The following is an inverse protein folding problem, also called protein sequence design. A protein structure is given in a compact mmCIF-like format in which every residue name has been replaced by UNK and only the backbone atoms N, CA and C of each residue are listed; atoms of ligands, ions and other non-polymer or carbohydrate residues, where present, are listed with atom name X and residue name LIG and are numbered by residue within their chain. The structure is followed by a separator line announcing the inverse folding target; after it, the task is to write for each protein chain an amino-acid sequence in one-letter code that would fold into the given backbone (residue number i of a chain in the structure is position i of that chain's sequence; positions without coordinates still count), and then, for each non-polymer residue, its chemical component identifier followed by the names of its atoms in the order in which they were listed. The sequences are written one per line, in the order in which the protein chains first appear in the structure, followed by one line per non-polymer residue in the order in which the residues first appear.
data_IF_066442367297
#
_entry.id   IF_066442367297
#
_cell.length_a   1.000
_cell.length_b   1.000
_cell.length_c   1.000
_cell.angle_alpha   90.00
_cell.angle_beta   90.00
_cell.angle_gamma   90.00
#
_symmetry.space_group_name_H-M   'P 1'
#
loop_
_entity.id
_entity.type
_entity.pdbx_description
1 polymer ?
#
# COMPACT_ATOMS: atom_id res chain seq x y z
N UNK A 1 39.37 -33.40 -12.30
CA UNK A 1 39.07 -32.50 -12.72
C UNK A 1 37.94 -31.53 -12.64
N UNK A 2 38.89 -30.14 -12.38
CA UNK A 2 38.13 -29.32 -12.44
C UNK A 2 37.43 -29.03 -13.38
N UNK A 3 35.93 -28.84 -13.14
CA UNK A 3 34.82 -28.85 -14.49
C UNK A 3 35.18 -27.44 -14.91
N UNK A 4 35.22 -26.46 -15.86
CA UNK A 4 35.64 -25.02 -15.79
C UNK A 4 34.03 -24.43 -15.88
N UNK A 5 33.69 -23.63 -14.54
CA UNK A 5 32.33 -23.09 -14.74
C UNK A 5 32.41 -21.79 -15.40
N UNK A 6 31.21 -22.23 -16.75
CA UNK A 6 30.94 -21.03 -17.51
C UNK A 6 30.06 -20.44 -16.55
N UNK A 7 30.61 -18.81 -16.33
CA UNK A 7 29.63 -17.59 -15.93
C UNK A 7 29.31 -17.13 -17.46
N UNK A 8 28.10 -17.09 -17.54
CA UNK A 8 27.20 -16.50 -18.90
C UNK A 8 27.36 -14.95 -18.38
N UNK A 9 27.33 -14.21 -19.00
CA UNK A 9 27.25 -12.53 -18.36
C UNK A 9 26.64 -12.20 -19.80
N UNK A 10 25.07 -11.36 -19.03
CA UNK A 10 24.29 -11.20 -20.64
C UNK A 10 24.93 -9.39 -20.61
N UNK A 11 25.11 -9.30 -21.82
CA UNK A 11 25.97 -7.54 -21.83
C UNK A 11 24.60 -7.03 -22.23
N UNK A 12 24.40 -5.94 -20.80
CA UNK A 12 23.18 -5.29 -20.95
C UNK A 12 23.68 -4.36 -22.37
N UNK A 13 22.87 -3.88 -23.46
CA UNK A 13 22.65 -3.62 -24.76
C UNK A 13 21.70 -2.30 -24.39
N UNK A 14 22.21 -0.79 -24.01
CA UNK A 14 20.99 -0.04 -23.91
C UNK A 14 20.12 0.34 -22.50
N UNK A 15 19.27 1.38 -22.55
CA UNK A 15 18.92 1.90 -21.66
C UNK A 15 17.98 0.56 -20.59
N UNK A 16 17.82 0.39 -19.55
CA UNK A 16 17.70 -0.64 -18.35
C UNK A 16 16.43 0.25 -18.18
N UNK A 17 15.20 -1.05 -18.13
CA UNK A 17 14.18 -1.31 -18.05
C UNK A 17 13.95 -0.39 -16.81
N UNK A 18 12.72 0.13 -16.59
CA UNK A 18 12.28 0.55 -15.20
C UNK A 18 10.76 0.41 -14.87
N UNK A 19 10.34 0.04 -13.85
CA UNK A 19 8.87 -0.42 -13.66
C UNK A 19 8.85 0.47 -12.40
N UNK A 20 7.94 1.79 -13.01
CA UNK A 20 7.55 2.80 -11.97
C UNK A 20 5.79 3.38 -12.37
N UNK A 21 5.27 2.66 -11.04
CA UNK A 21 3.89 2.78 -10.58
C UNK A 21 3.42 4.16 -9.49
N UNK A 22 2.21 4.39 -9.88
CA UNK A 22 1.59 5.35 -9.31
C UNK A 22 0.27 5.18 -8.94
N UNK A 23 0.24 5.37 -7.35
CA UNK A 23 -0.94 4.93 -6.70
C UNK A 23 -2.11 6.43 -6.14
N UNK A 24 -2.54 6.56 -6.80
CA UNK A 24 -3.23 7.97 -5.83
C UNK A 24 -4.25 7.91 -4.81
N UNK A 25 -4.13 8.22 -3.41
CA UNK A 25 -4.76 7.81 -2.54
C UNK A 25 -6.63 7.82 -3.08
N UNK A 26 -7.10 6.69 -2.53
CA UNK A 26 -8.72 7.11 -2.99
C UNK A 26 -8.71 6.69 -4.36
N UNK A 27 -7.71 6.12 -5.44
CA UNK A 27 -7.59 5.61 -6.40
C UNK A 27 -7.64 6.69 -7.60
N UNK A 28 -8.19 7.93 -7.37
CA UNK A 28 -8.13 9.32 -8.53
C UNK A 28 -7.28 10.62 -7.91
N UNK A 29 -6.78 10.86 -9.42
CA UNK A 29 -6.22 12.29 -8.60
C UNK A 29 -7.77 13.48 -9.61
N UNK A 30 -7.70 14.58 -8.48
CA UNK A 30 -9.05 15.11 -9.12
C UNK A 30 -8.71 16.85 -8.78
N UNK A 31 -10.07 17.31 -9.67
CA UNK A 31 -9.06 19.01 -9.87
C UNK A 31 -9.64 19.54 -8.92
N UNK A 32 -8.97 20.69 -8.35
CA UNK A 32 -8.82 21.44 -7.37
C UNK A 32 -8.71 20.57 -5.77
N UNK A 33 -8.44 19.77 -5.96
CA UNK A 33 -8.30 18.83 -4.62
C UNK A 33 -6.53 18.61 -4.26
N UNK A 34 -6.07 18.07 -3.30
CA UNK A 34 -4.87 18.18 -2.82
C UNK A 34 -4.76 16.45 -3.46
N UNK A 35 -3.62 15.70 -3.66
CA UNK A 35 -3.64 14.81 -4.10
C UNK A 35 -2.16 14.03 -3.55
N UNK A 36 -2.84 12.94 -2.84
CA UNK A 36 -1.62 12.20 -2.44
C UNK A 36 -1.18 11.30 -2.95
N UNK A 37 0.11 10.60 -3.23
CA UNK A 37 0.48 9.90 -4.38
C UNK A 37 1.65 8.87 -3.73
N UNK A 38 1.28 7.56 -3.52
CA UNK A 38 2.05 6.57 -3.18
C UNK A 38 2.52 6.05 -4.39
N UNK A 39 3.86 5.68 -4.47
CA UNK A 39 4.54 4.86 -6.06
C UNK A 39 5.36 3.90 -5.32
N UNK A 40 6.03 3.47 -6.33
CA UNK A 40 6.66 1.81 -6.49
C UNK A 40 7.35 1.92 -7.64
N UNK A 41 8.97 1.57 -7.64
CA UNK A 41 9.84 1.82 -8.41
C UNK A 41 10.55 0.16 -8.41
N UNK A 42 10.91 -0.54 -9.60
CA UNK A 42 11.40 -1.52 -9.41
C UNK A 42 12.48 -1.47 -10.81
N UNK A 43 13.37 -2.37 -10.85
CA UNK A 43 14.28 -2.52 -12.13
C UNK A 43 13.80 -3.61 -12.73
N UNK A 44 13.83 -4.24 -13.72
CA UNK A 44 13.55 -5.28 -14.81
C UNK A 44 13.46 -6.34 -14.52
N UNK A 45 14.42 -6.49 -13.16
CA UNK A 45 14.30 -8.23 -12.88
C UNK A 45 13.76 -8.18 -11.34
N UNK A 46 12.73 -6.86 -11.22
CA UNK A 46 11.63 -6.86 -9.96
C UNK A 46 12.41 -6.31 -8.36
N UNK A 47 13.79 -6.12 -9.07
CA UNK A 47 14.49 -5.24 -7.53
C UNK A 47 14.13 -4.26 -7.49
N UNK A 48 14.07 -4.11 -5.65
CA UNK A 48 13.94 -2.37 -5.37
C UNK A 48 14.84 -1.50 -5.90
N UNK A 49 14.61 -0.23 -6.38
CA UNK A 49 15.26 0.82 -6.63
C UNK A 49 15.41 1.91 -5.60
N UNK A 50 16.38 2.35 -5.18
CA UNK A 50 16.41 3.05 -4.10
C UNK A 50 16.72 4.86 -4.75
N UNK A 51 15.95 5.82 -5.02
CA UNK A 51 16.43 6.92 -5.72
C UNK A 51 15.26 8.14 -5.51
N UNK A 52 15.48 9.25 -6.11
CA UNK A 52 14.77 10.14 -6.11
C UNK A 52 13.70 10.64 -7.71
N UNK A 53 12.78 11.26 -6.91
CA UNK A 53 11.58 11.23 -8.06
C UNK A 53 11.57 13.20 -8.26
N UNK A 54 11.96 13.58 -9.20
CA UNK A 54 11.62 15.15 -9.36
C UNK A 54 9.85 15.17 -10.13
N UNK A 55 8.68 15.85 -9.17
CA UNK A 55 7.89 15.79 -10.24
C UNK A 55 7.75 17.09 -10.63
N UNK A 56 7.46 17.23 -12.11
CA UNK A 56 6.91 17.96 -13.24
C UNK A 56 5.76 18.31 -13.52
N UNK A 57 5.55 19.47 -14.00
CA UNK A 57 4.04 20.31 -14.86
C UNK A 57 4.70 19.82 -16.24
N UNK A 58 3.46 19.95 -17.13
CA UNK A 58 3.63 19.91 -18.64
C UNK A 58 4.54 21.50 -19.48
N UNK A 59 4.63 22.28 -18.35
CA UNK A 59 5.48 23.46 -18.66
C UNK A 59 6.93 23.24 -18.02
N UNK A 60 7.58 22.01 -17.46
CA UNK A 60 8.42 21.36 -17.08
C UNK A 60 9.34 22.24 -15.70
N UNK A 61 7.99 22.89 -14.63
CA UNK A 61 8.42 23.37 -14.11
C UNK A 61 8.35 22.37 -12.41
N UNK A 62 8.94 22.43 -11.50
CA UNK A 62 8.94 20.98 -10.64
C UNK A 62 8.34 21.54 -9.80
N UNK A 63 7.61 20.70 -9.44
CA UNK A 63 6.44 20.95 -8.21
C UNK A 63 6.48 20.28 -7.04
N UNK A 64 7.11 18.84 -6.71
CA UNK A 64 7.77 18.39 -5.46
C UNK A 64 8.91 17.57 -6.16
N UNK A 65 9.54 17.25 -5.27
CA UNK A 65 10.52 15.50 -4.97
C UNK A 65 9.75 14.71 -4.46
N UNK A 66 10.48 13.69 -4.22
CA UNK A 66 9.59 12.14 -3.49
C UNK A 66 11.24 11.47 -3.02
N UNK A 67 11.43 10.99 -2.52
CA UNK A 67 12.23 9.81 -2.07
C UNK A 67 12.03 8.48 -1.98
N UNK A 68 12.81 7.04 -2.47
CA UNK A 68 11.76 6.38 -1.94
C UNK A 68 12.31 6.10 -0.09
N UNK A 69 11.52 5.50 0.70
CA UNK A 69 11.53 5.37 1.98
C UNK A 69 12.04 4.01 2.20
N UNK A 70 11.31 2.48 1.67
CA UNK A 70 10.79 1.80 1.83
C UNK A 70 10.70 0.69 0.62
N UNK A 71 11.69 -0.30 0.02
CA UNK A 71 11.70 -0.91 -0.70
C UNK A 71 11.17 -0.61 -1.88
N UNK A 72 11.89 0.52 -2.79
CA UNK A 72 11.37 1.35 -3.72
C UNK A 72 10.37 2.12 -3.75
N UNK A 73 9.29 2.03 -2.97
CA UNK A 73 8.19 2.97 -2.47
C UNK A 73 8.55 4.11 -1.70
N UNK A 74 7.49 5.21 -2.48
CA UNK A 74 7.57 6.18 -1.42
C UNK A 74 6.39 7.20 -1.77
N UNK A 75 6.23 8.23 -1.45
CA UNK A 75 5.06 8.95 -1.27
C UNK A 75 5.35 10.93 -1.69
N UNK A 76 4.42 11.77 -2.41
CA UNK A 76 4.28 12.63 -1.98
C UNK A 76 3.46 13.11 -2.28
N UNK A 77 3.19 14.79 -2.41
CA UNK A 77 2.05 15.67 -2.46
C UNK A 77 1.78 16.49 -3.80
N UNK A 78 0.82 16.51 -4.42
CA UNK A 78 0.50 17.36 -4.74
C UNK A 78 -0.65 18.53 -5.06
N UNK A 79 -0.40 19.87 -4.47
CA UNK A 79 -1.43 20.48 -3.73
C UNK A 79 -2.33 20.90 -5.20
N UNK A 80 -3.22 20.99 -4.57
CA UNK A 80 -4.68 22.18 -5.40
C UNK A 80 -4.29 21.69 -6.94
N UNK A 81 -4.54 20.89 -7.46
CA UNK A 81 -4.39 20.02 -9.13
C UNK A 81 -5.28 20.62 -9.93
N UNK A 82 -4.19 21.61 -10.90
CA UNK A 82 -5.26 22.31 -11.59
C UNK A 82 -5.83 20.98 -12.87
N UNK A 83 -6.48 21.24 -13.24
CA UNK A 83 -7.60 20.36 -14.69
C UNK A 83 -6.28 20.35 -15.63
N UNK A 84 -6.17 21.34 -16.24
CA UNK A 84 -5.09 21.57 -17.32
C UNK A 84 -3.88 21.22 -17.60
N UNK A 85 -3.28 20.95 -16.69
CA UNK A 85 -1.69 20.31 -16.16
C UNK A 85 -1.37 18.68 -16.14
N UNK A 86 -0.93 18.12 -16.95
CA UNK A 86 -0.17 16.64 -17.04
C UNK A 86 1.39 16.86 -15.79
N UNK A 87 1.23 16.02 -15.34
CA UNK A 87 2.07 15.46 -14.46
C UNK A 87 3.10 14.03 -14.96
N UNK A 88 4.56 14.38 -14.77
CA UNK A 88 5.27 13.59 -15.11
C UNK A 88 6.52 13.61 -13.67
N UNK A 89 6.81 12.25 -13.53
CA UNK A 89 7.85 12.25 -12.63
C UNK A 89 9.18 11.97 -13.61
N UNK A 90 10.70 12.37 -12.90
CA UNK A 90 11.37 12.38 -13.85
C UNK A 90 12.60 11.69 -12.41
N UNK A 91 13.45 11.09 -13.06
CA UNK A 91 14.70 10.63 -12.55
C UNK A 91 15.95 10.15 -13.51
N UNK A 92 17.13 10.09 -12.79
CA UNK A 92 17.99 9.51 -13.39
C UNK A 92 18.53 8.08 -12.32
N UNK A 93 18.99 7.11 -13.25
CA UNK A 93 19.17 5.65 -13.04
C UNK A 93 19.97 5.32 -14.06
N UNK A 94 21.33 4.55 -13.40
CA UNK A 94 22.84 3.95 -14.13
C UNK A 94 22.93 4.77 -15.50
N UNK A 95 23.04 6.05 -15.14
CA UNK A 95 23.49 6.81 -16.20
C UNK A 95 22.51 7.29 -17.17
N UNK A 96 21.51 7.02 -17.13
CA UNK A 96 19.81 7.35 -18.10
C UNK A 96 18.96 8.50 -17.79
N UNK A 97 18.21 9.14 -18.04
CA UNK A 97 17.42 9.70 -17.61
C UNK A 97 15.82 9.30 -18.17
N UNK A 98 14.84 8.89 -17.12
CA UNK A 98 13.50 8.38 -17.43
C UNK A 98 12.54 9.74 -17.10
N UNK A 99 11.35 9.57 -17.76
CA UNK A 99 10.28 10.25 -17.95
C UNK A 99 9.09 9.72 -17.69
N UNK A 100 8.34 9.42 -16.73
CA UNK A 100 6.61 8.95 -16.75
C UNK A 100 5.58 9.16 -16.25
N UNK A 101 4.99 9.06 -17.02
CA UNK A 101 3.76 9.94 -17.17
C UNK A 101 3.05 9.61 -15.73
N UNK A 102 2.26 10.31 -14.66
CA UNK A 102 1.14 10.60 -13.62
C UNK A 102 0.01 9.75 -14.34
N UNK A 103 -0.93 9.72 -13.38
CA UNK A 103 -2.74 8.99 -14.08
C UNK A 103 -2.98 10.76 -14.04
N UNK A 104 -3.95 10.54 -14.96
CA UNK A 104 -4.92 11.58 -16.07
C UNK A 104 -5.58 12.49 -14.83
N UNK A 105 -5.99 13.56 -14.35
CA UNK A 105 -6.26 14.58 -13.81
C UNK A 105 -7.90 14.15 -14.22
N UNK A 106 -8.92 14.13 -12.96
CA UNK A 106 -10.25 13.77 -13.63
C UNK A 106 -10.92 15.45 -12.73
N UNK A 107 -12.06 15.80 -13.46
CA UNK A 107 -12.75 17.10 -13.87
C UNK A 107 -13.57 17.30 -12.62
N UNK A 108 -14.25 15.51 -12.07
CA UNK A 108 -15.01 15.63 -11.24
C UNK A 108 -15.13 14.08 -10.29
N UNK A 109 -15.28 14.51 -9.01
CA UNK A 109 -14.93 13.53 -7.94
C UNK A 109 -14.68 13.39 -6.18
N UNK A 110 -14.25 13.17 -5.97
CA UNK A 110 -13.72 13.13 -4.31
C UNK A 110 -12.26 12.53 -4.13
N UNK A 111 -11.28 13.12 -3.86
CA UNK A 111 -10.15 12.61 -3.46
C UNK A 111 -10.22 12.38 -1.12
N UNK A 112 -9.68 11.50 -1.49
CA UNK A 112 -10.04 11.11 -0.52
C UNK A 112 -8.17 10.97 0.52
N UNK A 113 -7.81 11.64 1.45
CA UNK A 113 -6.56 11.32 2.78
C UNK A 113 -7.06 11.08 3.87
N UNK A 114 -6.42 10.07 4.36
CA UNK A 114 -6.66 9.37 5.43
C UNK A 114 -5.38 9.37 6.35
N UNK A 115 -4.94 9.77 7.26
CA UNK A 115 -3.85 9.84 8.38
C UNK A 115 -4.28 9.56 9.78
N UNK A 116 -3.27 8.69 10.39
CA UNK A 116 -3.21 8.57 12.02
C UNK A 116 -3.30 9.87 12.63
N UNK A 117 -3.81 10.21 13.49
CA UNK A 117 -3.56 11.47 14.34
C UNK A 117 -3.63 11.40 15.96
N UNK A 118 -2.71 10.88 16.62
CA UNK A 118 -2.86 10.09 17.84
C UNK A 118 -3.66 8.98 18.24
N UNK A 119 -4.75 9.26 18.62
CA UNK A 119 -5.67 8.25 18.78
C UNK A 119 -7.34 8.12 17.78
N UNK A 120 -6.92 9.01 16.51
CA UNK A 120 -8.20 8.94 15.63
C UNK A 120 -7.52 8.32 14.34
N UNK A 121 -8.21 7.65 13.51
CA UNK A 121 -8.26 8.07 12.15
C UNK A 121 -9.05 9.17 11.62
N UNK A 122 -8.24 10.02 10.97
CA UNK A 122 -8.83 11.31 10.50
C UNK A 122 -8.80 10.67 9.04
N UNK A 123 -10.12 10.84 8.28
CA UNK A 123 -10.41 10.99 6.66
C UNK A 123 -10.86 12.47 6.65
N UNK A 124 -9.88 13.05 5.45
CA UNK A 124 -10.42 14.25 4.76
C UNK A 124 -10.51 13.89 3.66
N UNK A 125 -12.21 14.68 3.33
CA UNK A 125 -12.59 14.19 1.69
C UNK A 125 -12.10 15.85 1.32
N UNK A 126 -12.05 15.82 0.34
CA UNK A 126 -12.61 17.19 -0.79
C UNK A 126 -12.94 16.76 -2.46
N UNK A 127 -14.08 17.62 -2.50
CA UNK A 127 -14.54 17.62 -3.65
C UNK A 127 -14.53 18.51 -4.52
N UNK A 128 -14.64 18.48 -5.98
CA UNK A 128 -14.92 19.66 -6.91
C UNK A 128 -16.16 20.36 -6.47
N UNK A 129 -15.83 21.64 -6.92
CA UNK A 129 -16.48 23.07 -6.49
C UNK A 129 -18.11 22.57 -7.00
N UNK A 130 -17.98 21.53 -7.93
CA UNK A 130 -19.29 21.16 -8.82
C UNK A 130 -20.16 20.15 -7.88
N UNK A 131 -19.65 19.64 -7.56
CA UNK A 131 -20.41 18.38 -6.66
C UNK A 131 -21.02 18.79 -6.05
N UNK A 132 -22.73 18.39 -5.58
CA UNK A 132 -23.63 18.31 -4.77
C UNK A 132 -24.27 17.32 -4.10
N UNK A 133 -23.66 15.99 -4.67
CA UNK A 133 -24.35 14.68 -4.32
C UNK A 133 -24.03 14.40 -3.15
N UNK A 134 -25.13 13.67 -1.97
CA UNK A 134 -25.32 13.38 -0.80
C UNK A 134 -24.17 12.20 -1.03
N UNK A 135 -22.74 12.19 -0.12
CA UNK A 135 -22.08 10.76 -0.10
C UNK A 135 -22.16 10.30 1.44
N UNK A 136 -22.34 8.92 1.55
CA UNK A 136 -21.64 7.76 2.14
C UNK A 136 -19.91 7.85 2.51
N UNK A 137 -19.85 7.94 3.77
CA UNK A 137 -18.36 7.15 3.86
C UNK A 137 -18.19 6.13 4.84
N UNK A 138 -18.28 4.78 4.72
CA UNK A 138 -18.26 3.79 5.65
C UNK A 138 -16.78 3.26 5.34
N UNK A 139 -16.61 2.60 6.63
CA UNK A 139 -15.45 1.79 7.35
C UNK A 139 -15.99 0.06 7.20
N UNK A 140 -15.55 -0.68 7.00
CA UNK A 140 -15.57 -2.03 7.08
C UNK A 140 -14.49 -3.05 7.04
N UNK A 141 -14.62 -3.80 8.33
CA UNK A 141 -13.42 -5.28 8.39
C UNK A 141 -14.54 -6.79 7.90
N UNK A 142 -13.45 -7.30 7.25
CA UNK A 142 -14.43 -8.52 6.66
C UNK A 142 -15.48 -8.59 6.21
N UNK A 143 -15.98 -7.39 5.75
CA UNK A 143 -16.92 -7.87 4.87
C UNK A 143 -18.14 -7.11 5.90
N UNK A 144 -17.57 -7.02 7.29
CA UNK A 144 -18.73 -6.39 8.09
C UNK A 144 -18.41 -4.73 8.07
N UNK A 145 -19.92 -4.00 8.22
CA UNK A 145 -19.46 -2.46 8.65
C UNK A 145 -19.49 -2.29 10.21
N UNK A 146 -18.16 -1.20 10.27
CA UNK A 146 -17.81 -0.99 11.60
C UNK A 146 -17.65 0.65 11.84
N UNK A 147 -18.41 1.29 10.87
CA UNK A 147 -18.56 2.98 10.94
C UNK A 147 -19.07 3.44 9.55
N UNK A 148 -20.14 4.45 9.70
CA UNK A 148 -20.93 4.84 8.83
C UNK A 148 -21.17 6.50 9.08
N UNK A 149 -21.23 7.28 7.85
CA UNK A 149 -21.46 8.13 8.03
C UNK A 149 -22.29 8.97 7.01
N UNK A 150 -23.41 9.75 7.10
CA UNK A 150 -23.41 10.56 5.96
C UNK A 150 -23.00 11.95 5.48
N UNK A 151 -22.43 12.38 4.73
CA UNK A 151 -22.02 13.69 4.08
C UNK A 151 -23.22 14.51 3.24
N UNK A 152 -23.12 15.73 3.99
CA UNK A 152 -23.98 16.78 3.45
C UNK A 152 -23.51 17.61 2.58
N UNK A 153 -23.98 17.57 0.95
CA UNK A 153 -23.02 18.89 0.30
C UNK A 153 -22.73 20.24 0.53
N UNK A 154 -23.56 20.93 1.77
CA UNK A 154 -23.00 21.87 2.20
C UNK A 154 -21.06 21.87 2.51
N UNK A 155 -21.32 20.70 3.47
CA UNK A 155 -19.65 20.34 3.50
C UNK A 155 -18.85 20.14 2.51
N UNK A 156 -18.67 20.00 1.08
CA UNK A 156 -18.41 19.21 0.34
C UNK A 156 -16.94 19.83 0.19
N UNK A 157 -16.70 20.93 0.20
CA UNK A 157 -15.20 21.58 -0.67
C UNK A 157 -14.17 20.23 0.17
N UNK A 158 -13.91 20.80 1.35
CA UNK A 158 -13.20 19.67 2.24
C UNK A 158 -14.09 19.76 3.62
N UNK A 159 -14.27 17.81 4.04
CA UNK A 159 -14.76 17.62 5.00
C UNK A 159 -14.27 16.46 5.66
N UNK A 160 -13.78 16.86 7.64
CA UNK A 160 -13.11 16.03 7.54
C UNK A 160 -13.74 15.19 8.80
N UNK A 161 -13.83 13.63 8.90
CA UNK A 161 -14.27 12.78 9.89
C UNK A 161 -13.67 11.71 10.60
N UNK A 162 -13.71 12.19 12.07
CA UNK A 162 -12.83 11.22 12.76
C UNK A 162 -13.32 10.41 13.60
N UNK A 163 -13.10 9.16 13.56
CA UNK A 163 -13.07 7.94 14.44
C UNK A 163 -11.90 7.40 15.15
N UNK A 164 -12.54 6.50 16.23
CA UNK A 164 -11.12 6.55 17.12
C UNK A 164 -10.62 5.71 16.42
N UNK A 165 -9.15 5.02 16.96
CA UNK A 165 -8.49 4.11 16.49
C UNK A 165 -8.90 2.71 17.01
N UNK A 166 -9.06 3.52 18.54
CA UNK A 166 -9.26 2.13 19.50
C UNK A 166 -10.53 1.33 18.85
N UNK A 167 -12.20 1.83 18.06
CA UNK A 167 -13.30 1.55 17.86
C UNK A 167 -12.87 0.39 16.49
N UNK A 168 -12.23 0.52 16.58
CA UNK A 168 -11.64 -0.31 14.41
C UNK A 168 -11.21 -1.26 15.01
N UNK A 169 -11.82 -2.91 14.60
CA UNK A 169 -11.13 -4.23 14.68
C UNK A 169 -9.22 -4.49 14.42
N UNK A 170 -8.71 -4.86 14.66
CA UNK A 170 -7.55 -5.61 14.40
C UNK A 170 -7.56 -6.33 12.89
N UNK A 171 -6.77 -5.63 12.06
CA UNK A 171 -6.83 -6.34 10.88
C UNK A 171 -7.04 -5.15 9.57
N UNK A 172 -7.12 -6.00 8.93
CA UNK A 172 -7.65 -4.59 6.93
C UNK A 172 -8.69 -4.45 6.74
N UNK A 173 -8.64 -3.26 7.32
CA UNK A 173 -10.24 -2.04 6.89
C UNK A 173 -10.69 -1.66 5.65
N UNK A 174 -11.14 -1.15 5.17
CA UNK A 174 -11.40 -0.66 4.17
C UNK A 174 -12.21 0.79 4.26
N UNK A 175 -12.10 1.79 3.66
CA UNK A 175 -12.75 2.79 3.71
C UNK A 175 -13.02 2.95 2.59
N UNK A 176 -14.44 3.34 2.33
CA UNK A 176 -15.08 3.38 0.93
C UNK A 176 -15.79 4.95 0.68
N UNK A 177 -15.75 5.62 -0.20
CA UNK A 177 -16.63 6.74 -0.05
C UNK A 177 -17.77 6.61 -1.54
N UNK A 178 -19.31 6.31 -1.25
CA UNK A 178 -19.87 6.83 -2.66
C UNK A 178 -21.33 7.55 -2.24
N UNK A 179 -22.20 7.76 -3.52
CA UNK A 179 -23.11 8.18 -3.30
C UNK A 179 -24.22 7.14 -3.02
N UNK A 180 -25.40 7.98 -3.46
CA UNK A 180 -26.95 7.36 -2.65
C UNK A 180 -27.04 6.00 -4.04
N UNK A 181 -26.99 6.19 -4.65
CA UNK A 181 -26.99 5.49 -5.94
C UNK A 181 -25.62 3.63 -6.02
N UNK A 182 -24.83 4.37 -5.23
CA UNK A 182 -23.70 3.12 -4.56
C UNK A 182 -22.90 3.53 -5.48
N UNK A 183 -22.18 4.36 -6.34
CA UNK A 183 -21.12 5.18 -7.00
C UNK A 183 -20.01 5.21 -6.26
N UNK A 184 -18.92 4.21 -6.60
CA UNK A 184 -17.86 4.56 -5.85
C UNK A 184 -16.97 5.47 -6.08
N UNK A 185 -16.55 6.78 -5.23
CA UNK A 185 -15.68 7.42 -5.60
C UNK A 185 -14.07 7.15 -5.55
N UNK A 186 -14.17 6.62 -4.02
CA UNK A 186 -12.70 6.63 -3.44
C UNK A 186 -12.99 5.20 -2.48
N UNK A 187 -11.28 4.74 -2.27
CA UNK A 187 -11.61 3.00 -2.13
C UNK A 187 -10.12 3.42 -1.45
N UNK A 188 -9.71 2.84 -0.03
CA UNK A 188 -8.75 2.91 0.64
C UNK A 188 -8.72 1.51 1.60
N UNK A 189 -7.63 0.69 1.57
CA UNK A 189 -7.10 -0.17 2.52
C UNK A 189 -6.43 0.09 3.85
N UNK A 190 -6.30 0.11 4.79
CA UNK A 190 -5.66 0.22 5.75
C UNK A 190 -5.41 -0.84 7.26
N UNK A 191 -4.41 -0.97 7.89
CA UNK A 191 -3.84 -1.98 8.80
C UNK A 191 -4.30 -1.38 10.14
N UNK A 192 -5.54 -1.93 11.09
CA UNK A 192 -4.95 -1.76 12.57
C UNK A 192 -4.47 -3.09 13.32
N UNK A 193 -3.49 -2.74 13.48
CA UNK A 193 -2.69 -3.04 14.79
C UNK A 193 -2.78 -2.93 16.59
N UNK A 194 -3.90 -3.71 17.13
CA UNK A 194 -4.09 -3.64 18.64
C UNK A 194 -3.32 -3.96 19.46
N UNK A 195 -1.88 -4.95 18.47
CA UNK A 195 -1.35 -5.70 19.38
C UNK A 195 -1.91 -7.40 19.91
N UNK A 196 -3.27 -7.45 19.96
CA UNK A 196 -3.78 -8.14 20.31
C UNK A 196 -3.95 -9.74 19.72
N UNK A 197 -3.08 -9.62 18.95
CA UNK A 197 -2.34 -11.23 18.18
C UNK A 197 -1.14 -11.61 18.48
N UNK A 198 -0.36 -10.47 19.52
CA UNK A 198 0.76 -10.74 19.61
C UNK A 198 1.00 -11.97 20.47
N UNK A 199 0.30 -12.67 21.27
CA UNK A 199 0.55 -13.86 22.06
C UNK A 199 -0.15 -14.92 21.49
N UNK A 200 1.23 -16.03 21.37
CA UNK A 200 1.36 -16.79 20.66
C UNK A 200 0.15 -18.03 20.89
N UNK A 201 -1.45 -18.06 20.05
CA UNK A 201 -2.53 -19.13 20.75
C UNK A 201 -2.11 -20.55 20.19
N UNK A 202 -1.04 -20.69 19.86
CA UNK A 202 -0.54 -22.00 19.55
C UNK A 202 1.08 -22.12 20.21
N UNK A 203 0.71 -23.24 21.42
CA UNK A 203 2.21 -24.07 22.06
C UNK A 203 2.56 -24.71 20.58
N UNK A 204 3.77 -24.98 20.55
CA UNK A 204 4.29 -25.95 20.23
C UNK A 204 5.39 -27.17 21.32
N UNK A 205 5.09 -28.37 21.20
CA UNK A 205 5.81 -29.02 22.38
C UNK A 205 6.32 -30.33 21.44
N UNK A 206 7.67 -31.12 21.63
CA UNK A 206 8.24 -31.92 21.38
C UNK A 206 9.16 -31.53 19.89
N UNK A 207 9.57 -30.01 20.01
CA UNK A 207 10.73 -29.74 18.62
C UNK A 207 11.96 -30.03 19.34
N UNK A 208 12.84 -30.52 19.05
CA UNK A 208 14.41 -30.64 19.22
C UNK A 208 15.27 -29.77 17.97
N UNK A 209 16.20 -29.73 18.73
CA UNK A 209 17.72 -28.68 17.75
C UNK A 209 18.09 -29.41 17.14
N UNK A 210 18.21 -30.85 17.25
CA UNK A 210 18.68 -31.77 15.70
C UNK A 210 17.83 -32.84 15.98
N UNK A 211 18.06 -33.55 15.12
CA UNK A 211 17.00 -35.21 14.78
C UNK A 211 18.22 -35.65 13.90
N UNK A 212 18.10 -37.13 14.32
CA UNK A 212 18.62 -38.29 13.33
C UNK A 212 18.59 -38.38 12.03
N UNK A 213 19.26 -38.83 11.14
CA UNK A 213 18.51 -39.11 9.93
C UNK A 213 17.54 -39.98 9.96
N UNK A 214 16.09 -39.82 9.28
CA UNK A 214 15.37 -40.86 9.34
C UNK A 214 14.30 -40.90 10.71
N UNK A 215 14.71 -40.21 11.94
CA UNK A 215 14.28 -39.83 13.31
C UNK A 215 12.46 -39.37 13.03
N UNK A 216 11.69 -39.71 13.49
CA UNK A 216 9.97 -39.56 13.61
C UNK A 216 9.81 -38.02 14.39
N UNK A 217 9.53 -37.56 13.66
CA UNK A 217 9.17 -36.09 14.38
C UNK A 217 7.62 -36.16 14.82
N UNK A 218 7.93 -35.97 16.26
CA UNK A 218 6.33 -35.95 17.09
C UNK A 218 6.26 -34.68 17.50
N UNK A 219 5.00 -33.53 17.26
CA UNK A 219 4.84 -32.62 17.70
C UNK A 219 3.24 -32.81 18.42
N UNK A 220 3.52 -31.68 19.55
CA UNK A 220 2.33 -31.68 20.41
C UNK A 220 1.36 -30.35 19.99
N UNK A 221 0.63 -30.31 19.51
CA UNK A 221 0.39 -28.33 19.44
C UNK A 221 -1.30 -28.57 20.48
N UNK A 222 -0.70 -27.16 21.55
CA UNK A 222 -1.71 -26.98 22.28
C UNK A 222 -2.34 -25.31 21.68
N UNK A 223 -4.07 -25.38 21.73
CA UNK A 223 -4.54 -23.94 21.52
C UNK A 223 -4.40 -23.52 22.65
N UNK A 224 -4.36 -22.00 23.25
CA UNK A 224 -3.90 -21.34 24.48
C UNK A 224 -5.34 -20.92 24.62
N UNK A 225 -6.28 -20.43 23.31
CA UNK A 225 -7.50 -19.19 24.04
C UNK A 225 -8.54 -19.87 23.04
N UNK A 226 -8.44 -20.74 22.33
CA UNK A 226 -10.03 -21.21 21.53
C UNK A 226 -9.92 -23.03 21.95
N UNK A 227 -11.33 -22.69 21.72
CA UNK A 227 -11.69 -24.75 22.23
C UNK A 227 -12.10 -25.41 21.00
N UNK A 228 -11.90 -24.70 19.67
CA UNK A 228 -12.02 -24.95 17.98
C UNK A 228 -11.15 -23.66 17.41
N UNK A 229 -10.37 -23.88 15.87
CA UNK A 229 -9.69 -23.76 15.29
C UNK A 229 -9.26 -24.95 13.90
N UNK A 230 -9.02 -23.99 12.98
CA UNK A 230 -8.53 -24.28 11.88
C UNK A 230 -6.92 -24.47 11.56
N UNK A 231 -6.42 -25.58 11.43
CA UNK A 231 -4.64 -25.11 11.59
C UNK A 231 -4.26 -25.53 10.25
N UNK A 232 -3.34 -24.88 9.78
CA UNK A 232 -2.30 -25.07 8.76
C UNK A 232 -1.13 -25.73 8.94
N UNK A 233 -0.69 -26.38 8.47
CA UNK A 233 0.71 -27.21 8.98
C UNK A 233 1.40 -27.56 7.55
N UNK A 234 2.62 -26.35 7.28
CA UNK A 234 3.38 -26.88 6.21
C UNK A 234 4.79 -27.25 6.75
N UNK A 235 5.52 -28.22 6.05
CA UNK A 235 7.15 -28.97 5.89
C UNK A 235 7.83 -28.35 5.24
N UNK A 236 9.13 -27.95 5.28
CA UNK A 236 9.71 -27.51 4.35
C UNK A 236 10.95 -28.09 4.29
N UNK A 237 12.25 -28.53 3.10
CA UNK A 237 13.56 -28.46 3.61
C UNK A 237 13.83 -27.18 3.89
N UNK A 238 15.21 -26.78 4.61
CA UNK A 238 15.83 -25.95 4.80
C UNK A 238 16.10 -25.42 3.67
N UNK A 239 16.91 -26.36 3.36
CA UNK A 239 17.69 -26.16 1.95
C UNK A 239 17.34 -25.18 0.59
N UNK A 240 15.59 -25.41 0.85
CA UNK A 240 15.08 -24.62 -0.15
C UNK A 240 14.54 -23.64 0.41
N UNK A 241 15.19 -22.79 1.29
CA UNK A 241 14.82 -21.19 1.65
C UNK A 241 14.89 -20.42 0.30
N UNK A 242 14.33 -20.11 -0.08
CA UNK A 242 14.33 -18.84 -0.81
C UNK A 242 14.59 -17.99 -0.24
N UNK A 243 15.28 -16.91 0.06
CA UNK A 243 15.74 -15.77 0.40
C UNK A 243 15.38 -14.34 -0.23
N UNK A 244 14.70 -15.16 -1.66
CA UNK A 244 14.28 -13.98 -2.95
C UNK A 244 12.74 -13.72 -2.54
N UNK A 245 11.92 -14.47 -1.78
CA UNK A 245 10.34 -14.48 -1.51
C UNK A 245 10.49 -13.11 -0.23
N UNK A 246 9.86 -12.43 -0.52
CA UNK A 246 9.16 -11.39 0.63
C UNK A 246 8.37 -11.88 1.65
N UNK A 247 9.52 -11.81 2.67
CA UNK A 247 8.32 -12.66 3.62
C UNK A 247 7.66 -11.72 4.92
N UNK A 248 7.58 -10.31 4.12
CA UNK A 248 6.84 -9.32 4.95
C UNK A 248 5.04 -9.84 5.19
N UNK A 249 5.03 -9.38 6.62
CA UNK A 249 3.47 -9.07 6.85
C UNK A 249 3.02 -8.09 6.41
N UNK A 250 2.07 -7.80 6.27
CA UNK A 250 0.97 -6.41 6.47
C UNK A 250 1.52 -5.62 8.05
N UNK A 251 2.16 -6.65 8.70
CA UNK A 251 2.96 -5.17 9.75
C UNK A 251 4.47 -5.06 9.83
N UNK A 252 5.37 -5.22 8.75
CA UNK A 252 6.46 -5.17 8.14
C UNK A 252 6.33 -4.69 7.01
#
# INVERSE_FOLDING_TARGET
TLRPMRRYYKARKGKPEIDLRFYPEGGHLIEGTDGHVAFEINDEEGKHLETELSIINDKGQEITRAQTINRGRGMFLLPNIPLSEEYKAKLHYQGYDYEVKLPEVEKEGYALHVERKDSVLRMIIQGTTESKEELGIQIQCNGVSKAFRKLSPADMRKDTVDIFWASLPTGVNQITVFNGEGRIYADRLFFVNHHDYDQPLITVEGIKQEYAPFEPIELRMKLLRYHDADVSLAVRDHATDETTYDNGTMLT
#
